data_IF_651163607778
#
_entry.id   IF_651163607778
#
_cell.length_a   1.000
_cell.length_b   1.000
_cell.length_c   1.000
_cell.angle_alpha   90.00
_cell.angle_beta   90.00
_cell.angle_gamma   90.00
#
_symmetry.space_group_name_H-M   'P 1'
#
loop_
_entity.id
_entity.type
_entity.pdbx_description
1 polymer ?
#
# COMPACT_ATOMS: atom_id res chain seq x y z
N UNK A 1 3.12 9.47 -17.40
CA UNK A 1 2.74 8.57 -16.15
C UNK A 1 3.52 8.61 -14.68
N UNK A 2 2.94 7.85 -14.07
CA UNK A 2 3.10 8.28 -12.57
C UNK A 2 3.32 6.94 -11.94
N UNK A 3 3.98 6.73 -10.89
CA UNK A 3 4.02 5.27 -10.02
C UNK A 3 3.57 5.41 -8.82
N UNK A 4 3.06 4.44 -8.36
CA UNK A 4 2.01 4.79 -6.86
C UNK A 4 1.80 2.93 -6.11
N UNK A 5 1.92 2.83 -4.71
CA UNK A 5 1.74 2.24 -4.06
C UNK A 5 0.14 1.67 -4.31
N UNK A 6 0.29 0.45 -4.70
CA UNK A 6 -1.53 0.13 -4.58
C UNK A 6 -1.82 -1.40 -3.83
N UNK A 7 -2.56 -1.46 -2.59
CA UNK A 7 -2.78 -2.70 -1.95
C UNK A 7 -3.94 -2.93 -1.93
N UNK A 8 -4.71 -3.92 -2.16
CA UNK A 8 -5.84 -4.19 -2.58
C UNK A 8 -6.48 -5.29 -1.70
N UNK A 9 -7.60 -6.21 -1.06
CA UNK A 9 -7.89 -7.13 -0.60
C UNK A 9 -9.36 -6.92 -0.59
N UNK A 10 -9.87 -7.90 -0.20
CA UNK A 10 -11.80 -8.41 -0.18
C UNK A 10 -12.38 -7.31 0.74
N UNK A 11 -11.36 -6.59 2.10
CA UNK A 11 -11.80 -6.11 2.78
C UNK A 11 -10.75 -4.97 3.02
N UNK A 12 -10.97 -3.70 3.64
CA UNK A 12 -10.10 -2.40 4.12
C UNK A 12 -9.09 -3.25 5.44
N UNK A 13 -9.66 -3.85 5.95
CA UNK A 13 -8.85 -4.61 7.08
C UNK A 13 -8.40 -4.94 6.69
N UNK A 14 -8.40 -5.97 5.92
CA UNK A 14 -7.27 -7.21 5.34
C UNK A 14 -6.35 -6.17 4.36
N UNK A 15 -6.56 -5.61 3.69
CA UNK A 15 -5.68 -4.23 2.87
C UNK A 15 -4.77 -3.04 3.77
N UNK A 16 -4.85 -3.06 4.43
CA UNK A 16 -4.89 -2.40 5.82
C UNK A 16 -3.24 -3.34 6.35
N UNK A 17 -3.93 -4.75 7.21
CA UNK A 17 -2.77 -5.53 7.77
C UNK A 17 -1.96 -6.05 6.58
N UNK A 18 -2.52 -6.37 5.25
CA UNK A 18 -1.55 -6.93 4.15
C UNK A 18 0.01 -5.54 3.89
N UNK A 19 -0.68 -4.44 3.54
CA UNK A 19 0.19 -3.00 4.19
C UNK A 19 1.15 -2.73 4.99
N UNK A 20 0.81 -3.40 6.07
CA UNK A 20 2.21 -3.23 7.52
C UNK A 20 3.29 -3.82 6.92
N UNK A 21 3.43 -4.74 5.75
CA UNK A 21 4.72 -5.18 5.20
C UNK A 21 5.59 -4.09 4.64
N UNK A 22 4.65 -3.23 3.91
CA UNK A 22 5.48 -2.05 3.19
C UNK A 22 5.82 -0.80 4.30
N UNK A 23 4.84 -0.94 5.46
CA UNK A 23 4.96 0.46 6.46
C UNK A 23 6.37 -0.30 7.25
N UNK A 24 6.58 -1.63 7.38
CA UNK A 24 7.74 -1.68 8.23
C UNK A 24 8.88 -1.60 7.51
N UNK A 25 8.73 -2.16 5.86
CA UNK A 25 9.89 -1.63 4.92
C UNK A 25 10.45 -0.03 5.34
N UNK A 26 9.40 0.93 5.28
CA UNK A 26 9.66 2.24 5.48
C UNK A 26 10.14 2.68 6.92
N UNK A 27 9.82 1.79 8.12
CA UNK A 27 9.78 2.23 9.40
C UNK A 27 11.66 1.84 9.72
N UNK A 28 11.57 0.55 8.75
CA UNK A 28 13.71 0.33 8.96
C UNK A 28 14.33 0.56 8.06
N UNK A 29 14.02 1.19 7.04
CA UNK A 29 14.58 2.52 6.24
C UNK A 29 14.72 3.65 6.73
N UNK A 30 13.86 4.34 7.44
CA UNK A 30 14.12 5.36 8.74
C UNK A 30 14.95 4.87 9.56
N UNK A 31 14.71 3.95 10.46
CA UNK A 31 15.73 3.51 11.47
C UNK A 31 17.50 2.98 10.73
N UNK A 32 17.76 3.16 9.72
CA UNK A 32 18.50 2.74 9.04
C UNK A 32 19.10 1.50 8.86
N UNK A 33 18.14 0.40 9.22
CA UNK A 33 18.19 -0.81 9.76
C UNK A 33 17.43 -1.66 8.00
N UNK A 34 17.70 -1.32 7.11
CA UNK A 34 17.27 -2.28 6.22
C UNK A 34 17.31 -3.59 6.19
N UNK A 35 16.39 -4.21 5.80
CA UNK A 35 16.37 -5.39 6.00
C UNK A 35 15.26 -6.14 4.82
N UNK A 36 15.18 -7.51 4.59
CA UNK A 36 14.15 -8.22 3.56
C UNK A 36 12.49 -7.60 4.25
N UNK A 37 11.52 -7.51 3.08
CA UNK A 37 10.57 -7.20 3.11
C UNK A 37 9.94 -8.44 4.44
N UNK A 38 9.11 -7.69 5.72
CA UNK A 38 8.88 -8.34 6.47
C UNK A 38 7.64 -8.67 6.43
N UNK A 39 6.58 -10.07 6.95
CA UNK A 39 5.31 -10.48 7.01
C UNK A 39 4.39 -9.65 7.25
N UNK A 40 3.55 -9.85 7.36
CA UNK A 40 2.30 -8.14 8.22
C UNK A 40 2.22 -8.71 9.65
N UNK A 41 1.98 -7.66 10.23
CA UNK A 41 1.70 -7.22 12.04
C UNK A 41 0.72 -7.13 12.08
N UNK A 42 -0.48 -7.08 12.86
CA UNK A 42 -1.19 -6.95 14.03
C UNK A 42 -1.72 -5.80 14.08
N UNK A 43 -0.42 -5.19 15.07
CA UNK A 43 -0.71 -4.04 15.92
C UNK A 43 0.80 -3.09 15.40
N UNK A 44 0.81 -2.74 14.21
CA UNK A 44 2.39 -1.81 13.76
C UNK A 44 2.49 -0.88 14.95
N UNK A 45 1.40 0.27 15.19
CA UNK A 45 1.50 1.03 16.00
C UNK A 45 2.13 1.23 17.48
N UNK A 46 2.10 -0.47 17.90
CA UNK A 46 2.75 -0.94 19.40
C UNK A 46 3.99 -0.95 18.62
N UNK A 47 4.53 -0.50 17.36
CA UNK A 47 5.92 -1.16 17.32
C UNK A 47 7.06 0.21 17.09
N UNK A 48 6.35 1.36 16.80
CA UNK A 48 6.53 2.85 16.15
C UNK A 48 6.17 3.83 17.47
N UNK A 49 7.29 4.70 17.62
CA UNK A 49 7.20 6.07 18.69
C UNK A 49 6.31 6.93 17.25
N UNK A 50 5.39 8.00 17.99
CA UNK A 50 4.57 9.00 17.48
C UNK A 50 5.17 9.72 16.52
N UNK A 51 6.52 10.16 16.46
CA UNK A 51 7.30 10.68 15.45
C UNK A 51 7.68 9.60 14.30
N UNK A 52 7.63 8.58 14.49
CA UNK A 52 7.66 7.48 13.14
C UNK A 52 6.34 7.43 12.43
N UNK A 53 5.15 7.48 13.36
CA UNK A 53 3.55 7.08 12.74
C UNK A 53 3.71 8.75 11.79
N UNK A 54 4.05 9.85 12.37
CA UNK A 54 3.77 10.81 11.45
C UNK A 54 4.62 10.91 10.13
N UNK A 55 5.79 10.56 10.40
CA UNK A 55 6.19 10.31 9.27
C UNK A 55 6.11 9.33 8.51
N UNK A 56 5.61 8.13 9.02
CA UNK A 56 5.27 7.22 7.61
C UNK A 56 4.09 7.55 7.41
N UNK A 57 2.75 8.25 7.82
CA UNK A 57 1.82 8.27 7.38
C UNK A 57 1.91 9.72 6.32
N UNK A 58 2.97 10.72 6.33
CA UNK A 58 3.34 11.55 5.39
C UNK A 58 3.90 10.67 4.12
N UNK A 59 4.74 9.49 4.38
CA UNK A 59 5.91 9.18 3.47
C UNK A 59 4.60 7.97 2.46
N UNK A 60 3.39 7.60 2.94
CA UNK A 60 2.50 6.63 2.35
C UNK A 60 1.14 7.21 2.15
N UNK A 61 1.05 8.78 2.48
CA UNK A 61 -0.16 9.48 2.14
C UNK A 61 -0.41 9.44 0.73
N UNK A 62 -0.17 8.91 -0.02
CA UNK A 62 -0.57 8.55 -1.74
C UNK A 62 -0.67 7.07 -1.88
N UNK A 63 -0.52 6.26 -1.09
CA UNK A 63 -0.54 4.63 -1.29
C UNK A 63 -1.85 4.46 -1.09
N UNK A 64 -2.24 3.94 -2.18
CA UNK A 64 -3.96 3.40 -2.04
C UNK A 64 -3.84 1.97 -1.15
N UNK A 65 -4.70 2.24 -0.45
CA UNK A 65 -4.61 1.02 0.38
C UNK A 65 -6.23 0.16 0.20
N UNK A 66 -6.93 -0.65 0.19
CA UNK A 66 -8.43 -1.10 0.45
C UNK A 66 -9.09 -1.99 -0.23
N UNK A 67 -10.61 -1.82 0.03
CA UNK A 67 -11.22 -2.80 -0.52
C UNK A 67 -11.33 -2.57 -2.13
N UNK A 68 -12.09 -3.43 -3.15
CA UNK A 68 -12.30 -2.72 -4.31
C UNK A 68 -12.75 -1.64 -4.62
N UNK A 69 -13.67 -1.37 -3.95
CA UNK A 69 -14.56 0.04 -4.00
C UNK A 69 -13.94 1.00 -3.76
N UNK A 70 -13.12 1.09 -2.35
CA UNK A 70 -12.16 2.07 -2.03
C UNK A 70 -11.22 2.47 -2.79
N UNK A 71 -10.31 1.16 -3.56
CA UNK A 71 -9.26 1.21 -4.43
C UNK A 71 -9.94 1.90 -5.83
N UNK A 72 -10.91 1.57 -6.43
CA UNK A 72 -11.70 2.52 -7.88
C UNK A 72 -11.36 3.50 -7.36
N UNK A 73 -12.27 4.59 -6.02
CA UNK A 73 -12.22 5.56 -5.81
C UNK A 73 -10.87 6.70 -6.08
N UNK A 74 -10.38 5.88 -5.03
CA UNK A 74 -8.75 6.54 -4.64
C UNK A 74 -8.03 6.14 -6.70
N UNK A 75 -7.80 5.55 -6.76
CA UNK A 75 -6.92 5.23 -8.60
C UNK A 75 -7.74 6.25 -8.95
N UNK A 76 -9.08 6.95 -8.98
CA UNK A 76 -9.93 7.60 -9.79
C UNK A 76 -9.40 8.84 -9.46
N UNK A 77 -9.55 9.55 -7.84
CA UNK A 77 -9.01 10.49 -7.48
C UNK A 77 -7.65 11.03 -8.13
N UNK A 78 -6.51 9.97 -7.46
CA UNK A 78 -5.34 10.19 -7.96
C UNK A 78 -5.08 10.12 -9.28
N UNK A 79 -5.70 10.15 -10.40
CA UNK A 79 -5.88 10.04 -11.96
C UNK A 79 -6.48 11.51 -12.19
N UNK A 80 -7.21 11.87 -11.49
CA UNK A 80 -7.79 13.26 -11.67
C UNK A 80 -7.09 14.19 -11.11
N UNK A 81 -6.47 14.00 -9.90
CA UNK A 81 -5.07 15.25 -9.73
C UNK A 81 -4.14 15.06 -10.62
N UNK A 82 -3.43 14.06 -10.70
CA UNK A 82 -1.91 14.04 -11.48
C UNK A 82 -2.13 13.92 -12.95
N UNK A 83 -3.41 13.75 -13.72
CA UNK A 83 -3.73 13.97 -14.97
C UNK A 83 -2.97 12.48 -16.13
N UNK A 84 -2.26 11.91 -15.07
CA UNK A 84 -1.25 10.62 -15.80
C UNK A 84 -2.19 10.13 -16.59
N UNK A 85 -1.53 9.61 -17.79
CA UNK A 85 -2.36 8.52 -18.97
C UNK A 85 -2.08 7.12 -18.53
N UNK A 86 -1.28 7.18 -17.30
CA UNK A 86 -0.41 5.92 -17.20
C UNK A 86 0.17 5.93 -15.68
N UNK A 87 -0.09 4.64 -14.66
CA UNK A 87 0.11 4.33 -13.70
C UNK A 87 0.62 2.98 -13.57
N UNK A 88 2.03 2.80 -12.90
CA UNK A 88 2.95 2.30 -12.54
C UNK A 88 2.79 1.78 -11.19
N UNK A 89 1.77 0.44 -11.17
CA UNK A 89 1.41 0.04 -9.84
C UNK A 89 2.74 -1.13 -9.30
N UNK A 90 2.82 -0.50 -7.89
CA UNK A 90 3.82 -1.36 -6.99
C UNK A 90 2.80 -1.90 -5.61
N UNK A 91 3.32 -3.32 -5.58
CA UNK A 91 2.72 -3.61 -4.72
C UNK A 91 3.79 -4.21 -3.87
N UNK A 92 4.27 -4.09 -2.56
CA UNK A 92 4.83 -4.61 -1.37
C UNK A 92 4.23 -5.07 -0.14
N UNK A 93 3.82 -6.59 -0.78
CA UNK A 93 3.17 -7.26 0.34
C UNK A 93 3.73 -8.26 0.31
N UNK A 94 4.31 -8.94 1.46
CA UNK A 94 5.00 -10.08 2.22
C UNK A 94 5.02 -11.22 1.03
N UNK A 95 3.31 -12.05 1.53
CA UNK A 95 3.02 -13.15 0.72
C UNK A 95 2.63 -13.14 -0.56
N UNK A 96 3.46 -13.82 -1.16
CA UNK A 96 3.36 -13.74 -2.65
C UNK A 96 1.87 -13.60 -3.41
N UNK A 97 1.20 -14.79 -2.73
CA UNK A 97 -0.58 -14.97 -3.28
C UNK A 97 -0.98 -13.71 -2.81
N UNK A 98 -1.29 -13.14 -1.76
CA UNK A 98 -1.85 -12.27 -1.51
C UNK A 98 -1.16 -10.87 -1.96
N UNK A 99 0.01 -10.69 -2.62
CA UNK A 99 0.61 -9.86 -3.96
C UNK A 99 0.00 -9.98 -4.53
N UNK A 100 -0.13 -11.28 -5.46
CA UNK A 100 -0.03 -11.37 -6.90
C UNK A 100 -2.56 -11.24 -6.99
N UNK A 101 -2.91 -11.95 -5.78
CA UNK A 101 -4.13 -11.71 -5.72
C UNK A 101 -4.67 -10.04 -5.68
N UNK A 102 -3.76 -8.95 -4.77
CA UNK A 102 -3.93 -7.87 -4.96
C UNK A 102 -3.80 -7.26 -6.51
N UNK A 103 -2.81 -7.74 -7.41
CA UNK A 103 -3.19 -7.09 -8.96
C UNK A 103 -3.87 -7.44 -9.80
N UNK A 104 -4.24 -8.91 -9.38
CA UNK A 104 -5.57 -9.48 -10.11
C UNK A 104 -7.24 -8.63 -9.93
N UNK A 105 -7.04 -7.90 -8.56
CA UNK A 105 -8.23 -7.51 -8.02
C UNK A 105 -7.79 -5.78 -8.65
N UNK A 106 -6.78 -5.30 -8.87
CA UNK A 106 -6.26 -3.99 -9.10
C UNK A 106 -7.43 -4.06 -10.98
N UNK A 107 -6.72 -5.31 -11.42
CA UNK A 107 -6.98 -5.21 -12.90
C UNK A 107 -8.51 -5.67 -13.34
N UNK A 108 -9.27 -6.17 -12.23
CA UNK A 108 -10.71 -5.88 -12.54
C UNK A 108 -11.25 -4.68 -12.25
N UNK A 109 -10.83 -4.17 -11.48
CA UNK A 109 -11.57 -2.87 -11.01
C UNK A 109 -11.18 -1.62 -12.51
N UNK A 110 -10.29 -2.34 -13.38
CA UNK A 110 -9.95 -1.31 -13.89
C UNK A 110 -10.19 -1.66 -15.59
N UNK A 111 -10.51 -3.07 -15.27
CA UNK A 111 -11.86 -3.95 -16.47
C UNK A 111 -10.36 -4.62 -17.19
N UNK A 112 -9.70 -4.51 -17.05
CA UNK A 112 -8.19 -5.21 -17.51
C UNK A 112 -8.74 -7.18 -17.74
#
# INVERSE_FOLDING_TARGET
>A
MVAVNVIAADTDEKAELLATSIKQSFLNMMRNTPSQLQPPVKNLDELMSPYEKAVLEKQLSSAIIGSPINVKKKLQSFLNETKADEIMVSTMVFDHNARLYSHQLVAEIIGL
#
